data_IF_693835015789
#
_entry.id   IF_693835015789
#
_cell.length_a   1.000
_cell.length_b   1.000
_cell.length_c   1.000
_cell.angle_alpha   90.00
_cell.angle_beta   90.00
_cell.angle_gamma   90.00
#
_symmetry.space_group_name_H-M   'P 1'
#
loop_
_entity.id
_entity.type
_entity.pdbx_description
1 polymer ?
#
# COMPACT_ATOMS: atom_id res chain seq x y z
N UNK A 1 -22.81 0.90 -7.59
CA UNK A 1 -21.71 -0.13 -7.59
C UNK A 1 -20.58 0.22 -6.53
N UNK A 2 -20.21 -0.84 -5.81
CA UNK A 2 -18.87 -0.43 -4.59
C UNK A 2 -17.70 -0.72 -5.89
N UNK A 3 -17.13 0.43 -5.77
CA UNK A 3 -15.24 0.27 -6.63
C UNK A 3 -14.58 -0.17 -6.22
N UNK A 4 -13.58 -0.60 -6.45
CA UNK A 4 -11.89 -0.67 -5.70
C UNK A 4 -10.92 -0.15 -6.49
N UNK A 5 -10.39 1.25 -5.73
CA UNK A 5 -9.11 1.59 -6.35
C UNK A 5 -8.03 1.56 -5.59
N UNK A 6 -7.20 2.47 -6.04
CA UNK A 6 -5.26 2.01 -5.54
C UNK A 6 -4.88 2.72 -6.51
N UNK A 7 -3.58 3.32 -5.83
CA UNK A 7 -2.31 3.46 -5.95
C UNK A 7 -1.05 2.74 -5.64
N UNK A 8 -0.23 2.89 -6.38
CA UNK A 8 0.68 2.20 -6.33
C UNK A 8 1.97 2.73 -6.63
N UNK A 9 3.09 2.55 -5.20
CA UNK A 9 4.46 3.18 -5.50
C UNK A 9 5.79 2.00 -5.61
N UNK A 10 6.10 2.27 -7.01
CA UNK A 10 7.53 1.52 -6.41
C UNK A 10 8.67 1.88 -6.08
N UNK A 11 8.78 1.95 -4.88
CA UNK A 11 10.19 2.07 -4.02
C UNK A 11 11.13 1.73 -4.16
N UNK A 12 13.05 2.11 -3.93
CA UNK A 12 13.82 1.72 -3.78
C UNK A 12 14.18 2.55 -2.27
N UNK A 13 15.24 1.43 -1.52
CA UNK A 13 15.05 1.81 -0.27
C UNK A 13 17.43 1.83 -0.32
N UNK A 14 17.80 2.27 0.47
CA UNK A 14 19.65 2.16 0.45
C UNK A 14 19.87 0.77 1.40
N UNK A 15 18.88 0.46 2.39
CA UNK A 15 19.14 -0.51 3.15
C UNK A 15 18.50 -1.86 2.08
N UNK A 16 18.59 -3.23 2.72
CA UNK A 16 18.13 -4.23 2.14
C UNK A 16 16.76 -4.22 3.32
N UNK A 17 15.85 -3.83 3.28
CA UNK A 17 14.36 -3.94 4.20
C UNK A 17 13.57 -4.76 3.65
N UNK A 18 13.77 -5.03 2.39
CA UNK A 18 12.73 -6.48 2.12
C UNK A 18 12.79 -7.65 2.28
N UNK A 19 12.27 -8.66 2.54
CA UNK A 19 12.68 -10.48 2.25
C UNK A 19 12.12 -10.48 0.75
N UNK A 20 12.66 -10.87 -0.37
CA UNK A 20 12.36 -11.04 -1.70
C UNK A 20 11.40 -12.11 -2.36
N UNK A 21 11.56 -12.60 -0.97
CA UNK A 21 10.54 -14.57 -0.91
C UNK A 21 9.54 -13.93 -0.23
N UNK A 22 9.45 -12.84 0.04
CA UNK A 22 7.88 -13.02 0.90
C UNK A 22 7.30 -11.58 0.61
N UNK A 23 5.72 -12.36 -0.14
CA UNK A 23 5.17 -10.91 -0.12
C UNK A 23 3.86 -10.66 0.79
N UNK A 24 3.63 -9.43 0.95
CA UNK A 24 2.64 -9.14 2.14
C UNK A 24 1.15 -8.80 1.05
N UNK A 25 0.27 -9.64 1.28
CA UNK A 25 -1.30 -9.43 0.61
C UNK A 25 -1.84 -9.54 1.79
N UNK A 26 -2.69 -8.01 1.43
CA UNK A 26 -3.58 -7.37 1.50
C UNK A 26 -3.56 -7.02 3.35
N UNK A 27 -2.44 -6.40 3.62
CA UNK A 27 -2.45 -5.71 5.43
C UNK A 27 -3.27 -4.87 5.43
N UNK A 28 -4.48 -5.29 6.35
CA UNK A 28 -5.36 -4.81 7.03
C UNK A 28 -4.52 -3.57 8.15
N UNK A 29 -3.54 -4.06 8.75
CA UNK A 29 -3.30 -2.89 9.70
C UNK A 29 -3.31 -1.49 9.73
N UNK A 30 -3.33 -1.06 8.50
CA UNK A 30 -3.82 0.24 8.16
C UNK A 30 -5.25 1.06 8.29
N UNK A 31 -5.75 2.10 9.03
CA UNK A 31 -6.81 2.45 9.18
C UNK A 31 -7.58 2.25 8.46
N UNK A 32 -9.18 1.86 8.80
CA UNK A 32 -9.82 1.40 7.94
C UNK A 32 -11.16 2.55 7.62
N UNK A 33 -11.20 2.79 8.42
CA UNK A 33 -12.26 4.44 8.23
C UNK A 33 -13.38 4.26 8.13
N UNK A 34 -13.97 2.82 8.34
CA UNK A 34 -15.25 2.37 8.08
C UNK A 34 -15.99 1.97 6.51
N UNK A 35 -14.45 1.78 6.12
CA UNK A 35 -14.18 0.87 4.42
C UNK A 35 -13.35 -0.20 4.75
N UNK A 36 -12.93 -1.03 3.45
CA UNK A 36 -12.17 -1.82 3.72
C UNK A 36 -11.17 -1.26 2.62
N UNK A 37 -10.02 -1.41 3.44
CA UNK A 37 -8.68 -0.48 3.34
C UNK A 37 -7.64 -1.63 3.30
N UNK A 38 -6.76 -1.57 2.89
CA UNK A 38 -5.36 -2.43 2.76
C UNK A 38 -4.32 -1.71 2.20
N UNK A 39 -2.69 -2.14 2.22
CA UNK A 39 -1.93 -2.73 1.56
C UNK A 39 -1.04 -3.51 1.10
N UNK A 40 -0.92 -3.97 -0.24
CA UNK A 40 0.40 -4.44 -0.74
C UNK A 40 1.50 -4.11 -0.61
N UNK A 41 2.50 -5.07 0.06
CA UNK A 41 3.96 -5.01 -0.48
C UNK A 41 4.50 -6.45 -1.49
N UNK A 42 5.14 -5.87 -2.82
CA UNK A 42 5.20 -6.98 -3.77
C UNK A 42 7.08 -6.69 -3.54
N UNK A 43 8.17 -6.97 -3.41
CA UNK A 43 9.32 -7.23 -3.35
C UNK A 43 9.68 -7.47 -4.56
N UNK A 44 10.21 -6.29 -5.31
CA UNK A 44 11.25 -7.59 -6.43
C UNK A 44 12.82 -7.64 -6.26
N UNK A 45 13.08 -6.69 -5.10
CA UNK A 45 14.91 -7.49 -4.98
C UNK A 45 14.93 -6.96 -3.06
N UNK A 46 15.54 -7.13 -2.86
CA UNK A 46 15.56 -6.91 -1.43
C UNK A 46 15.39 -5.45 -0.73
N UNK A 47 15.87 -4.62 -2.30
CA UNK A 47 15.80 -3.15 -1.95
C UNK A 47 14.84 -2.66 -2.70
N UNK A 48 14.22 -3.50 -3.47
CA UNK A 48 12.95 -2.87 -4.64
C UNK A 48 11.89 -3.33 -4.40
N UNK A 49 10.73 -2.83 -3.78
CA UNK A 49 9.28 -2.98 -4.05
C UNK A 49 8.32 -2.24 -4.61
N UNK A 50 6.99 -3.05 -4.88
CA UNK A 50 5.55 -2.03 -5.22
C UNK A 50 5.08 -2.14 -4.02
N UNK A 51 5.25 -1.14 -3.24
CA UNK A 51 3.70 -0.72 -2.35
C UNK A 51 2.69 -0.15 -2.68
N UNK A 52 1.32 -0.86 -2.73
CA UNK A 52 -0.19 -0.46 -2.78
C UNK A 52 -0.86 -0.30 -1.93
N UNK A 53 -1.82 0.72 -1.84
CA UNK A 53 -2.61 1.02 -1.08
C UNK A 53 -4.08 0.55 -2.32
N UNK A 54 -4.70 -0.25 -1.14
CA UNK A 54 -6.25 -0.73 -1.99
C UNK A 54 -6.96 -0.13 -0.92
N UNK A 55 -8.11 0.81 -1.62
CA UNK A 55 -9.61 0.96 -1.04
C UNK A 55 -10.58 0.24 -1.90
N UNK A 56 -11.86 -0.15 -1.44
CA UNK A 56 -13.26 -0.42 -1.66
C UNK A 56 -14.53 0.78 -1.08
N UNK A 57 -14.62 1.94 -1.74
CA UNK A 57 -15.42 3.01 -1.40
C UNK A 57 -16.56 2.98 -2.56
N UNK A 58 -17.83 3.70 -2.36
CA UNK A 58 -18.37 4.08 -3.71
C UNK A 58 -18.05 5.50 -4.57
N UNK A 59 -17.06 6.23 -3.51
CA UNK A 59 -16.32 7.50 -4.03
C UNK A 59 -15.01 7.23 -4.05
N UNK A 60 -14.52 8.03 -4.79
CA UNK A 60 -13.06 7.94 -5.17
C UNK A 60 -12.44 9.07 -3.49
N UNK A 61 -11.44 9.01 -2.76
CA UNK A 61 -10.73 9.99 -2.13
C UNK A 61 -9.87 10.75 -3.15
N UNK A 62 -9.01 11.86 -3.45
CA UNK A 62 -8.01 12.47 -3.75
C UNK A 62 -6.84 11.53 -3.72
N UNK A 63 -5.87 11.42 -4.72
CA UNK A 63 -4.46 10.81 -4.81
C UNK A 63 -3.86 11.26 -3.74
N UNK A 64 -3.44 12.22 -3.20
CA UNK A 64 -2.69 13.23 -1.77
C UNK A 64 -3.51 12.18 -0.77
N UNK A 65 -4.77 11.49 -0.43
CA UNK A 65 -4.90 10.97 0.54
C UNK A 65 -4.58 9.55 0.43
N UNK A 66 -4.26 9.20 -0.62
CA UNK A 66 -3.78 7.73 -0.97
C UNK A 66 -2.41 7.92 -0.51
N UNK A 67 -1.21 8.83 -1.45
CA UNK A 67 -0.06 8.71 -1.18
C UNK A 67 0.15 9.19 0.88
N UNK A 68 -0.44 9.74 1.25
CA UNK A 68 -0.43 9.91 2.49
C UNK A 68 -0.76 8.79 3.45
N UNK A 69 -1.86 8.13 2.85
CA UNK A 69 -1.42 6.28 3.46
C UNK A 69 -0.18 5.57 3.33
N UNK A 70 0.03 5.47 1.71
CA UNK A 70 1.62 4.97 2.09
C UNK A 70 2.78 5.72 2.31
N UNK A 71 2.70 6.68 2.74
CA UNK A 71 3.69 7.15 3.32
C UNK A 71 3.71 7.29 4.92
N UNK A 72 2.60 7.07 5.82
CA UNK A 72 2.07 6.99 7.06
C UNK A 72 2.69 5.05 7.03
N UNK A 73 2.25 4.47 6.31
CA UNK A 73 3.18 3.01 6.16
C UNK A 73 4.01 2.73 6.45
N UNK A 74 4.86 3.45 5.30
CA UNK A 74 6.42 3.13 5.39
C UNK A 74 7.02 4.13 6.29
N UNK A 75 6.72 4.85 7.19
CA UNK A 75 7.08 5.13 8.60
C UNK A 75 7.14 4.53 9.60
N UNK A 76 6.37 3.39 9.93
CA UNK A 76 5.90 2.62 10.45
C UNK A 76 6.97 1.38 10.87
#
# INVERSE_FOLDING_TARGET
>A
MLKQHFIGWTIETKSKSFDDNKITFMDFSVDQKDEIRFMYILPFSKNKALVEYTLFSKELISDNEYEKEIKSYLKK
#
